data_IF_107136028933
#
_entry.id   IF_107136028933
#
_cell.length_a   1.000
_cell.length_b   1.000
_cell.length_c   1.000
_cell.angle_alpha   90.00
_cell.angle_beta   90.00
_cell.angle_gamma   90.00
#
_symmetry.space_group_name_H-M   'P 1'
#
loop_
_entity.id
_entity.type
_entity.pdbx_description
1 polymer ?
#
# COMPACT_ATOMS: atom_id res chain seq x y z
N UNK A 1 -0.44 23.78 4.60
CA UNK A 1 -0.84 22.35 4.36
C UNK A 1 -2.02 21.57 4.01
N UNK A 2 -2.36 21.02 3.32
CA UNK A 2 -3.90 20.61 3.37
C UNK A 2 -4.30 19.94 4.49
N UNK A 3 -5.68 20.41 4.55
CA UNK A 3 -6.12 19.34 6.29
C UNK A 3 -6.76 18.00 5.68
N UNK A 4 -6.10 17.53 4.63
CA UNK A 4 -6.34 15.98 3.83
C UNK A 4 -5.19 15.14 3.48
N UNK A 5 -4.81 14.21 3.51
CA UNK A 5 -3.63 13.24 3.13
C UNK A 5 -3.94 12.80 1.49
N UNK A 6 -4.92 13.86 0.84
CA UNK A 6 -4.73 14.03 -0.60
C UNK A 6 -4.43 15.67 -1.14
N UNK A 7 -3.42 15.38 -1.66
CA UNK A 7 -3.24 17.36 -1.78
C UNK A 7 -3.40 17.51 -3.11
N UNK A 8 -4.31 16.75 -3.70
CA UNK A 8 -5.24 17.37 -5.02
C UNK A 8 -6.34 17.62 -5.23
N UNK A 9 -7.02 17.00 -3.76
CA UNK A 9 -8.11 17.26 -3.85
C UNK A 9 -9.45 16.93 -5.08
N UNK A 10 -8.78 15.46 -5.71
CA UNK A 10 -9.55 15.15 -6.75
C UNK A 10 -10.68 14.38 -6.74
N UNK A 11 -11.86 14.23 -5.22
CA UNK A 11 -12.94 14.62 -5.41
C UNK A 11 -13.87 15.82 -5.95
N UNK A 12 -13.16 16.87 -5.56
CA UNK A 12 -13.76 18.05 -6.58
C UNK A 12 -14.23 17.91 -7.81
N UNK A 13 -13.15 17.07 -8.63
CA UNK A 13 -13.90 16.62 -10.32
C UNK A 13 -14.42 15.48 -10.17
N UNK A 14 -15.04 15.15 -9.18
CA UNK A 14 -16.02 13.83 -9.23
C UNK A 14 -17.55 14.95 -9.98
N UNK A 15 -18.35 14.32 -10.90
CA UNK A 15 -19.82 14.25 -11.63
C UNK A 15 -20.53 14.74 -10.21
N UNK A 16 -21.32 15.28 -10.24
CA UNK A 16 -21.51 16.55 -11.09
C UNK A 16 -20.71 17.50 -11.14
N UNK A 17 -19.51 17.74 -10.53
CA UNK A 17 -19.21 18.88 -10.20
C UNK A 17 -17.68 19.28 -11.63
N UNK A 18 -17.47 18.15 -12.41
CA UNK A 18 -16.68 18.09 -13.58
C UNK A 18 -17.36 17.94 -14.01
N UNK A 19 -17.41 18.21 -15.99
CA UNK A 19 -18.41 17.85 -17.50
C UNK A 19 -17.74 16.40 -17.50
N UNK A 20 -16.24 16.40 -17.40
CA UNK A 20 -15.92 14.49 -17.99
C UNK A 20 -15.88 14.07 -16.55
N UNK A 21 -16.37 13.07 -17.43
CA UNK A 21 -16.51 11.80 -16.31
C UNK A 21 -15.51 10.87 -15.45
N UNK A 22 -14.33 11.18 -16.14
CA UNK A 22 -13.19 10.27 -16.00
C UNK A 22 -11.64 11.32 -15.17
N UNK A 23 -12.55 12.89 -15.28
CA UNK A 23 -11.41 13.53 -14.66
C UNK A 23 -10.99 13.63 -13.07
N UNK A 24 -12.22 12.67 -12.26
CA UNK A 24 -11.86 12.25 -10.92
C UNK A 24 -10.50 11.49 -10.93
N UNK A 25 -11.09 9.63 -12.09
CA UNK A 25 -9.91 9.20 -12.09
C UNK A 25 -8.54 9.08 -12.48
N UNK A 26 -8.82 10.38 -13.72
CA UNK A 26 -7.76 10.77 -14.12
C UNK A 26 -6.54 11.67 -12.89
N UNK A 27 -7.30 12.43 -11.88
CA UNK A 27 -6.84 13.09 -10.98
C UNK A 27 -6.19 11.92 -10.04
N UNK A 28 -6.77 11.16 -9.36
CA UNK A 28 -5.90 10.21 -8.58
C UNK A 28 -5.01 9.06 -9.12
N UNK A 29 -4.94 9.28 -10.39
CA UNK A 29 -4.35 8.58 -11.37
C UNK A 29 -2.44 9.47 -10.84
N UNK A 30 -3.04 10.66 -11.02
CA UNK A 30 -1.87 11.79 -11.07
C UNK A 30 -0.93 11.78 -10.21
N UNK A 31 -2.06 12.14 -8.71
CA UNK A 31 -2.04 12.23 -7.44
C UNK A 31 -1.41 10.93 -7.09
N UNK A 32 -1.37 9.84 -7.17
CA UNK A 32 -1.10 8.71 -6.68
C UNK A 32 0.06 8.63 -6.87
N UNK A 33 0.95 9.37 -8.46
CA UNK A 33 1.96 8.88 -8.93
C UNK A 33 2.85 10.02 -8.14
N UNK A 34 2.66 11.23 -7.99
CA UNK A 34 3.36 12.09 -7.48
C UNK A 34 3.49 11.67 -6.17
N UNK A 35 2.54 11.22 -5.34
CA UNK A 35 2.95 10.79 -4.01
C UNK A 35 3.94 9.68 -3.95
N UNK A 36 3.67 9.03 -5.02
CA UNK A 36 4.64 7.51 -4.94
C UNK A 36 6.30 8.25 -5.27
N UNK A 37 6.09 9.12 -6.30
CA UNK A 37 7.78 9.81 -6.84
C UNK A 37 8.33 10.62 -5.73
N UNK A 38 7.61 11.18 -4.45
CA UNK A 38 8.01 11.84 -3.50
C UNK A 38 8.49 11.35 -2.85
N UNK A 39 8.22 9.89 -1.96
CA UNK A 39 8.06 9.40 -1.01
C UNK A 39 9.25 8.37 -1.48
N UNK A 40 9.15 7.69 -2.65
CA UNK A 40 10.77 7.16 -3.26
C UNK A 40 11.73 8.10 -2.95
N UNK A 41 11.55 10.05 -3.66
CA UNK A 41 12.72 10.47 -3.51
C UNK A 41 13.28 11.09 -1.92
N UNK A 42 12.14 10.80 -1.32
CA UNK A 42 12.56 10.87 0.41
C UNK A 42 13.15 9.53 0.68
N UNK A 43 13.39 8.74 0.18
CA UNK A 43 14.16 7.27 0.51
C UNK A 43 13.01 6.29 1.41
N UNK A 44 11.76 6.58 1.21
CA UNK A 44 10.58 5.43 1.36
C UNK A 44 10.84 4.34 0.91
N UNK A 45 10.92 3.16 1.31
CA UNK A 45 10.62 2.02 0.89
C UNK A 45 9.62 1.31 -0.31
N UNK A 46 9.60 1.75 -1.98
CA UNK A 46 8.43 1.06 -2.43
C UNK A 46 8.22 -0.54 -2.26
N UNK A 47 6.83 -0.63 -2.79
CA UNK A 47 6.98 -2.23 -2.85
C UNK A 47 7.94 -3.20 -3.77
N UNK A 48 8.36 -4.33 -2.75
CA UNK A 48 8.84 -4.96 -4.01
C UNK A 48 8.43 -5.65 -4.90
N UNK A 49 9.28 -6.26 -6.07
CA UNK A 49 8.83 -6.83 -7.23
C UNK A 49 8.25 -8.51 -7.03
N UNK A 50 8.96 -8.67 -5.80
CA UNK A 50 9.01 -10.36 -5.58
C UNK A 50 7.33 -10.31 -4.53
N UNK A 51 6.42 -11.29 -5.19
CA UNK A 51 5.66 -11.78 -4.62
C UNK A 51 5.55 -12.76 -3.64
N UNK A 52 5.54 -13.27 -2.70
CA UNK A 52 5.35 -14.77 -2.12
C UNK A 52 3.55 -14.55 -1.51
N UNK A 53 3.78 -15.82 -1.02
CA UNK A 53 2.72 -17.16 -0.66
C UNK A 53 2.29 -17.08 1.23
N UNK A 54 1.75 -16.45 1.34
CA UNK A 54 1.68 -16.08 3.14
C UNK A 54 0.39 -16.51 3.26
N UNK A 55 -0.05 -17.22 4.53
CA UNK A 55 -1.15 -17.47 5.30
C UNK A 55 -1.71 -16.42 5.77
N UNK A 56 -3.06 -15.93 5.50
CA UNK A 56 -4.15 -15.05 6.34
C UNK A 56 -3.41 -15.06 7.89
N UNK A 57 -3.69 -13.33 8.36
CA UNK A 57 -3.99 -13.34 9.68
C UNK A 57 -5.17 -13.86 10.64
N UNK A 58 -4.33 -14.40 11.63
CA UNK A 58 -5.37 -15.56 12.37
C UNK A 58 -5.52 -16.53 12.41
N UNK A 59 -5.11 -16.79 10.62
CA UNK A 59 -5.04 -18.36 10.69
C UNK A 59 -3.91 -19.28 11.52
N UNK A 60 -3.99 -20.73 11.46
CA UNK A 60 -3.67 -21.56 12.42
C UNK A 60 -1.81 -21.24 11.86
N UNK A 61 -1.98 -21.34 9.97
CA UNK A 61 -0.65 -21.37 9.70
C UNK A 61 0.00 -20.02 9.95
N UNK A 62 -0.69 -18.96 10.20
CA UNK A 62 0.22 -17.36 10.35
C UNK A 62 0.59 -17.63 11.88
N UNK A 63 -0.17 -18.34 12.84
CA UNK A 63 0.21 -18.58 14.12
C UNK A 63 1.19 -19.28 14.70
N UNK A 64 1.27 -20.14 14.03
CA UNK A 64 2.78 -21.44 13.68
C UNK A 64 3.23 -20.57 13.11
N UNK A 65 3.66 -20.05 12.09
CA UNK A 65 4.63 -19.77 11.63
C UNK A 65 5.12 -18.71 11.70
N UNK A 66 4.22 -17.42 12.60
CA UNK A 66 4.80 -16.62 12.73
C UNK A 66 4.77 -15.10 11.61
N UNK A 67 4.37 -15.69 10.51
CA UNK A 67 4.01 -14.61 9.42
C UNK A 67 2.39 -14.14 8.68
N UNK A 68 2.05 -13.57 8.45
CA UNK A 68 0.93 -13.07 7.55
C UNK A 68 0.76 -12.33 6.80
N UNK A 69 -0.05 -12.71 5.50
CA UNK A 69 -0.05 -11.60 4.94
C UNK A 69 -1.49 -10.88 4.81
N UNK A 70 -1.31 -9.20 4.95
CA UNK A 70 -2.43 -8.30 5.66
C UNK A 70 -2.53 -7.57 4.51
N UNK A 71 -3.43 -7.33 4.07
CA UNK A 71 -3.82 -6.48 2.59
C UNK A 71 -2.93 -6.48 1.35
N UNK A 72 -2.26 -7.59 1.04
CA UNK A 72 -0.87 -7.79 0.55
C UNK A 72 -0.13 -7.58 0.54
N UNK A 73 0.23 -6.98 1.72
CA UNK A 73 1.90 -7.08 2.51
C UNK A 73 2.06 -7.93 3.98
N UNK A 74 3.41 -8.51 3.75
CA UNK A 74 4.01 -9.69 4.39
C UNK A 74 4.19 -8.85 5.73
N UNK A 75 4.05 -9.32 6.70
CA UNK A 75 4.21 -9.41 8.24
C UNK A 75 4.75 -10.89 9.19
N UNK A 76 5.67 -9.93 9.71
CA UNK A 76 6.13 -10.81 10.99
C UNK A 76 5.64 -10.64 11.92
N UNK A 77 5.43 -11.87 12.95
CA UNK A 77 4.80 -11.59 14.71
C UNK A 77 5.73 -11.05 15.40
N UNK A 78 5.77 -10.22 16.12
CA UNK A 78 6.17 -9.46 17.41
C UNK A 78 5.73 -10.50 18.72
N UNK A 79 6.58 -10.38 19.70
CA UNK A 79 5.38 -10.55 20.82
C UNK A 79 4.48 -9.37 21.40
N UNK A 80 4.81 -8.59 21.29
CA UNK A 80 3.65 -7.19 21.16
C UNK A 80 2.84 -6.60 19.68
N UNK A 81 2.55 -7.59 19.16
CA UNK A 81 2.37 -6.96 17.42
C UNK A 81 2.95 -7.98 16.23
N UNK A 82 2.58 -7.16 15.32
CA UNK A 82 3.35 -7.55 13.40
C UNK A 82 4.51 -6.22 13.30
N UNK A 83 5.36 -6.73 12.32
CA UNK A 83 5.98 -5.65 11.93
C UNK A 83 6.22 -5.76 9.87
N UNK A 84 6.30 -4.93 9.27
CA UNK A 84 6.46 -5.43 8.04
C UNK A 84 7.30 -5.90 7.63
N UNK A 85 7.70 -6.78 6.63
CA UNK A 85 8.96 -7.46 5.99
C UNK A 85 9.10 -6.74 5.37
N UNK A 86 10.84 -6.55 4.79
CA UNK A 86 11.74 -6.07 4.01
C UNK A 86 11.89 -7.40 3.15
N UNK A 87 11.87 -6.68 1.63
CA UNK A 87 12.14 -7.90 0.42
C UNK A 87 14.03 -7.77 0.85
N UNK A 88 14.33 -9.00 0.60
CA UNK A 88 16.01 -9.40 0.27
C UNK A 88 16.47 -8.24 -1.38
N UNK A 89 15.64 -8.70 -2.12
CA UNK A 89 15.39 -7.57 -3.54
C UNK A 89 14.81 -5.81 -3.32
N UNK A 90 15.32 -5.56 -1.84
CA UNK A 90 14.42 -4.08 -1.58
C UNK A 90 12.94 -4.21 -1.73
N UNK A 91 12.42 -2.91 -0.73
CA UNK A 91 11.54 -2.69 -0.94
C UNK A 91 10.38 -3.60 0.16
N UNK A 92 9.20 -2.82 0.19
CA UNK A 92 8.35 -3.71 1.26
C UNK A 92 7.59 -4.72 0.80
N UNK A 93 8.21 -5.95 1.17
CA UNK A 93 7.58 -7.55 0.75
C UNK A 93 6.12 -7.76 0.74
N UNK A 94 5.96 -8.15 -0.89
CA UNK A 94 4.35 -7.95 -0.83
C UNK A 94 4.31 -9.60 -0.88
N UNK A 95 2.64 -10.22 -0.23
CA UNK A 95 2.23 -11.39 -0.71
C UNK A 95 1.08 -11.28 -1.51
N UNK A 96 0.56 -12.77 -1.44
CA UNK A 96 -0.78 -12.88 -1.74
C UNK A 96 -1.44 -14.42 -0.35
N UNK A 97 -2.80 -13.67 -0.23
CA UNK A 97 -3.23 -14.68 0.63
C UNK A 97 -3.13 -16.32 0.18
N UNK A 98 -2.93 -17.38 0.96
CA UNK A 98 -2.85 -18.61 0.90
C UNK A 98 -3.98 -19.40 0.96
#
# INVERSE_FOLDING_TARGET
MSKSTTPFNCQELAWPNHPHPSMKAYCERVEARSLSAEAQRAGRPGPSDKVINLPPLGSDASKRSGTACIGGQAFRKLPNGWEQIHAHAGGWQRCREQ
#
